data_IF_016813428519
#
_entry.id   IF_016813428519
#
_cell.length_a   1.000
_cell.length_b   1.000
_cell.length_c   1.000
_cell.angle_alpha   90.00
_cell.angle_beta   90.00
_cell.angle_gamma   90.00
#
_symmetry.space_group_name_H-M   'P 1'
#
loop_
_entity.id
_entity.type
_entity.pdbx_description
1 polymer ?
#
# COMPACT_ATOMS: atom_id res chain seq x y z
N UNK A 1 31.61 -7.01 33.17
CA UNK A 1 30.67 -7.95 32.78
C UNK A 1 29.68 -9.10 32.57
N UNK A 2 29.56 -9.48 33.94
CA UNK A 2 28.78 -10.39 34.72
C UNK A 2 27.30 -9.67 34.99
N UNK A 3 27.14 -8.74 35.48
CA UNK A 3 26.45 -7.44 35.91
C UNK A 3 25.61 -7.56 34.31
N UNK A 4 25.98 -7.15 32.86
CA UNK A 4 25.22 -6.63 31.93
C UNK A 4 24.75 -8.01 31.22
N UNK A 5 25.53 -9.07 31.63
CA UNK A 5 24.86 -10.60 31.17
C UNK A 5 23.63 -10.57 32.12
N UNK A 6 23.62 -10.44 33.34
CA UNK A 6 22.29 -10.76 34.01
C UNK A 6 21.18 -10.09 33.93
N UNK A 7 21.74 -8.31 33.61
CA UNK A 7 20.19 -7.09 33.20
C UNK A 7 19.91 -7.80 31.93
N UNK A 8 20.71 -8.00 31.11
CA UNK A 8 20.18 -8.86 29.36
C UNK A 8 19.30 -9.73 29.72
N UNK A 9 20.01 -10.62 30.31
CA UNK A 9 19.04 -12.01 30.83
C UNK A 9 17.82 -11.52 31.51
N UNK A 10 17.60 -10.86 32.83
CA UNK A 10 16.38 -10.21 33.28
C UNK A 10 15.98 -9.65 32.49
N UNK A 11 15.86 -8.53 31.24
CA UNK A 11 15.14 -7.87 30.44
C UNK A 11 14.97 -8.82 29.14
N UNK A 12 15.79 -9.42 28.89
CA UNK A 12 14.62 -10.72 28.11
C UNK A 12 13.46 -11.61 29.12
N UNK A 13 13.99 -12.09 29.59
CA UNK A 13 13.36 -13.01 30.50
C UNK A 13 11.92 -11.86 30.79
N UNK A 14 11.69 -10.97 31.27
CA UNK A 14 10.68 -10.30 31.71
C UNK A 14 9.84 -9.71 30.20
N UNK A 15 10.19 -9.34 29.11
CA UNK A 15 9.68 -9.42 27.61
C UNK A 15 9.15 -10.55 27.15
N UNK A 16 9.30 -11.13 27.80
CA UNK A 16 9.31 -12.56 27.51
C UNK A 16 7.59 -13.37 28.69
N UNK A 17 7.82 -12.84 29.20
CA UNK A 17 6.54 -13.02 30.32
C UNK A 17 5.53 -11.82 30.12
N UNK A 18 6.17 -10.25 30.21
CA UNK A 18 5.09 -9.56 29.79
C UNK A 18 4.59 -9.17 28.98
N UNK A 19 4.67 -9.75 27.78
CA UNK A 19 4.19 -9.40 26.17
C UNK A 19 2.87 -10.21 26.34
N UNK A 20 3.15 -11.64 26.37
CA UNK A 20 1.51 -12.11 26.69
C UNK A 20 0.66 -11.83 27.47
N UNK A 21 1.33 -11.55 29.01
CA UNK A 21 -0.02 -11.33 29.92
C UNK A 21 -0.19 -9.67 29.07
N UNK A 22 0.10 -8.57 28.58
CA UNK A 22 -0.48 -7.45 28.32
C UNK A 22 -1.35 -8.07 27.39
N UNK A 23 -0.63 -8.83 26.42
CA UNK A 23 -1.68 -9.51 24.85
C UNK A 23 -2.97 -10.06 26.07
N UNK A 24 -2.71 -10.87 26.82
CA UNK A 24 -3.97 -11.79 26.85
C UNK A 24 -5.06 -10.14 27.69
N UNK A 25 -4.46 -9.80 28.06
CA UNK A 25 -5.14 -8.53 28.89
C UNK A 25 -5.88 -7.59 27.66
N UNK A 26 -4.92 -7.42 26.76
CA UNK A 26 -5.45 -6.49 25.27
C UNK A 26 -6.91 -7.18 25.23
N UNK A 27 -7.28 -8.63 24.52
CA UNK A 27 -7.98 -9.63 24.67
C UNK A 27 -9.03 -9.21 24.97
N UNK A 28 -8.84 -9.98 26.59
CA UNK A 28 -9.97 -9.58 27.78
C UNK A 28 -10.43 -8.35 27.72
N UNK A 29 -9.88 -7.05 27.59
CA UNK A 29 -10.29 -5.80 27.23
C UNK A 29 -11.04 -4.94 26.29
N UNK A 30 -10.01 -5.48 25.52
CA UNK A 30 -11.13 -5.07 24.21
C UNK A 30 -11.22 -6.09 23.33
N UNK A 31 -12.73 -6.74 23.05
CA UNK A 31 -13.32 -7.31 22.10
C UNK A 31 -13.94 -6.61 20.69
N UNK A 32 -13.82 -5.47 20.45
CA UNK A 32 -13.58 -5.02 19.01
C UNK A 32 -12.93 -5.87 18.04
N UNK A 33 -13.00 -6.94 17.65
CA UNK A 33 -12.57 -7.58 16.31
C UNK A 33 -12.08 -6.53 15.21
N UNK A 34 -11.99 -5.44 15.05
CA UNK A 34 -11.94 -4.21 14.06
C UNK A 34 -10.36 -3.21 14.64
N UNK A 35 -9.93 -3.07 13.84
CA UNK A 35 -8.77 -2.07 13.61
C UNK A 35 -9.09 -0.53 12.87
N UNK A 36 -9.64 0.27 13.64
CA UNK A 36 -9.99 1.58 13.08
C UNK A 36 -8.60 2.53 12.40
N UNK A 37 -7.31 2.07 12.78
CA UNK A 37 -5.95 2.83 12.10
C UNK A 37 -5.57 1.64 10.55
N UNK A 38 -6.26 0.29 10.75
CA UNK A 38 -5.66 -0.09 9.38
C UNK A 38 -6.84 -0.83 8.68
N UNK A 39 -8.20 -0.42 9.12
CA UNK A 39 -9.74 -0.46 8.71
C UNK A 39 -9.97 -1.58 8.04
N UNK A 40 -9.24 -2.83 8.91
CA UNK A 40 -9.84 -4.02 8.74
C UNK A 40 -10.30 -4.54 9.98
N UNK A 41 -10.15 -5.95 9.99
CA UNK A 41 -11.07 -7.14 10.91
C UNK A 41 -9.56 -7.50 11.45
N UNK A 42 -9.68 -8.11 12.71
CA UNK A 42 -8.48 -8.08 13.50
C UNK A 42 -8.47 -9.65 13.36
N UNK A 43 -7.41 -10.73 13.45
CA UNK A 43 -7.33 -11.86 13.42
C UNK A 43 -8.45 -12.68 14.29
N UNK A 44 -9.31 -13.35 13.63
CA UNK A 44 -9.89 -14.64 14.60
C UNK A 44 -9.46 -14.89 15.56
N UNK A 45 -10.31 -15.59 16.84
CA UNK A 45 -8.86 -16.93 17.64
C UNK A 45 -8.61 -18.24 16.84
N UNK A 46 -7.44 -18.62 17.24
CA UNK A 46 -7.04 -19.98 16.06
C UNK A 46 -7.85 -20.93 16.85
N UNK A 47 -8.22 -21.67 15.27
CA UNK A 47 -9.14 -22.90 15.26
C UNK A 47 -7.80 -23.90 15.53
N UNK A 48 -7.74 -25.26 17.07
CA UNK A 48 -6.80 -26.08 17.22
C UNK A 48 -7.81 -27.22 16.92
N UNK A 49 -7.15 -27.78 16.03
CA UNK A 49 -7.79 -29.53 15.47
C UNK A 49 -6.35 -29.71 14.84
N UNK A 50 -6.60 -31.03 15.15
CA UNK A 50 -5.64 -32.63 14.68
C UNK A 50 -5.05 -32.04 13.41
N UNK A 51 -5.78 -32.00 12.48
CA UNK A 51 -5.48 -31.67 11.15
C UNK A 51 -4.89 -30.47 11.02
N UNK A 52 -5.17 -29.64 11.72
CA UNK A 52 -4.75 -27.71 11.65
C UNK A 52 -3.21 -27.68 12.66
N UNK A 53 -3.16 -28.66 13.27
CA UNK A 53 -1.44 -28.65 14.22
C UNK A 53 -0.64 -29.32 13.05
N UNK A 54 -0.89 -30.44 12.56
CA UNK A 54 -0.68 -31.18 11.78
C UNK A 54 0.10 -30.35 10.18
N UNK A 55 -0.65 -29.51 9.67
CA UNK A 55 -0.57 -28.12 8.51
C UNK A 55 0.37 -27.39 9.13
N UNK A 56 0.25 -26.79 10.18
CA UNK A 56 0.97 -25.47 10.91
C UNK A 56 0.08 -24.50 10.94
N UNK A 57 -1.47 -25.00 10.08
CA UNK A 57 -2.44 -23.87 10.14
C UNK A 57 -2.53 -22.67 11.70
N UNK A 58 -2.76 -24.02 12.61
CA UNK A 58 -2.80 -23.36 13.93
C UNK A 58 -1.68 -22.35 14.59
N UNK A 59 -0.55 -22.49 14.07
CA UNK A 59 0.49 -21.60 14.47
C UNK A 59 0.72 -20.75 13.28
N UNK A 60 0.40 -20.41 12.42
CA UNK A 60 0.07 -19.01 11.72
C UNK A 60 -0.65 -18.42 11.94
N UNK A 61 -2.39 -19.27 12.60
CA UNK A 61 -3.11 -18.33 12.85
C UNK A 61 -3.19 -17.60 14.49
N UNK A 62 -2.26 -18.73 14.82
CA UNK A 62 -1.91 -18.12 16.53
C UNK A 62 -1.00 -16.72 16.64
N UNK A 63 0.50 -16.80 15.32
CA UNK A 63 0.93 -15.71 14.95
C UNK A 63 0.36 -14.75 14.68
N UNK A 64 -0.98 -14.76 13.94
CA UNK A 64 -1.62 -13.78 13.92
C UNK A 64 -2.65 -12.79 14.44
N UNK A 65 -3.16 -13.68 15.30
CA UNK A 65 -3.72 -13.33 16.11
C UNK A 65 -3.40 -12.69 17.43
N UNK A 66 -2.22 -12.96 17.76
CA UNK A 66 -0.52 -12.33 18.64
C UNK A 66 -0.53 -11.18 18.17
N UNK A 67 -0.12 -11.33 16.54
CA UNK A 67 0.26 -9.98 16.28
C UNK A 67 -0.67 -8.93 16.36
N UNK A 68 -1.90 -8.93 16.01
CA UNK A 68 -3.12 -8.14 15.64
C UNK A 68 -3.53 -7.49 17.39
N UNK A 69 -3.59 -8.64 18.51
CA UNK A 69 -3.83 -8.16 19.58
C UNK A 69 -3.03 -8.32 20.76
N UNK A 70 -1.78 -7.54 20.22
CA UNK A 70 -0.52 -7.00 21.13
C UNK A 70 -1.13 -5.77 21.58
N UNK A 71 -1.20 -5.60 22.83
CA UNK A 71 -0.94 -4.19 23.83
C UNK A 71 -0.64 -3.24 23.46
N UNK A 72 -1.16 -1.91 22.82
CA UNK A 72 -1.43 -0.73 22.50
C UNK A 72 -0.45 -1.36 21.34
N UNK A 73 -0.68 -2.24 20.37
CA UNK A 73 0.18 -2.26 19.24
C UNK A 73 -0.08 -1.26 18.42
N UNK A 74 -0.18 -0.30 18.06
CA UNK A 74 -0.85 0.81 17.40
C UNK A 74 0.20 2.11 18.24
N UNK A 75 0.70 2.02 19.37
CA UNK A 75 1.53 2.39 20.32
C UNK A 75 3.06 2.26 20.00
N UNK A 76 3.32 0.76 19.51
CA UNK A 76 4.01 0.38 18.66
C UNK A 76 4.65 0.56 18.00
N UNK A 77 3.44 0.54 16.61
CA UNK A 77 4.15 0.71 15.78
C UNK A 77 4.40 2.07 15.11
N UNK A 78 3.65 3.07 16.01
CA UNK A 78 3.82 4.74 15.87
C UNK A 78 5.23 5.13 16.25
N UNK A 79 5.79 4.24 17.21
CA UNK A 79 7.13 4.63 18.10
C UNK A 79 7.91 3.67 17.31
N UNK A 80 7.69 2.93 15.93
CA UNK A 80 8.55 2.12 15.42
C UNK A 80 8.93 3.11 14.22
N UNK A 81 8.13 4.21 13.36
CA UNK A 81 7.95 5.06 12.63
C UNK A 81 8.55 5.75 13.05
N UNK A 82 8.29 6.20 14.24
CA UNK A 82 8.85 7.47 14.64
C UNK A 82 10.49 7.18 14.76
N UNK A 83 11.11 6.22 15.56
CA UNK A 83 12.21 5.88 15.65
C UNK A 83 12.76 5.20 14.26
N UNK A 84 12.53 4.69 13.27
CA UNK A 84 12.65 4.88 11.91
C UNK A 84 13.37 6.26 11.03
N UNK A 85 12.14 7.15 11.70
CA UNK A 85 12.37 8.44 11.00
C UNK A 85 13.28 9.47 11.79
N UNK A 86 13.45 9.73 13.01
CA UNK A 86 13.81 10.18 13.83
C UNK A 86 15.58 10.13 14.51
N UNK A 87 15.42 8.73 14.64
CA UNK A 87 16.97 8.00 14.93
C UNK A 87 17.33 7.35 13.87
N UNK A 88 16.93 6.61 13.09
CA UNK A 88 17.72 5.76 11.68
C UNK A 88 17.75 6.76 10.92
N UNK A 89 17.23 7.96 11.07
CA UNK A 89 16.91 8.90 9.86
C UNK A 89 16.87 7.93 8.49
N UNK A 90 16.18 7.20 8.21
CA UNK A 90 15.72 6.62 6.88
C UNK A 90 14.80 7.16 5.64
N UNK A 91 15.48 7.33 4.49
CA UNK A 91 15.04 7.93 3.49
C UNK A 91 13.43 7.54 2.92
N UNK A 92 13.15 6.27 3.35
CA UNK A 92 11.91 5.81 3.08
C UNK A 92 11.09 4.86 4.35
N UNK A 93 10.45 4.99 4.41
CA UNK A 93 9.14 4.21 6.12
C UNK A 93 8.11 3.99 5.56
N UNK A 94 7.74 2.61 5.42
CA UNK A 94 6.47 2.00 5.24
C UNK A 94 6.11 2.40 3.58
N UNK A 95 6.95 2.56 2.87
CA UNK A 95 6.95 2.72 1.16
C UNK A 95 6.33 3.87 1.03
N UNK A 96 6.56 5.14 1.87
CA UNK A 96 6.65 6.34 1.79
C UNK A 96 7.87 7.23 1.79
N UNK A 97 8.43 7.85 1.00
CA UNK A 97 8.89 9.10 1.02
C UNK A 97 9.31 10.03 1.42
N UNK A 98 10.22 9.88 2.10
CA UNK A 98 10.41 11.33 3.18
C UNK A 98 11.69 12.23 2.60
N UNK A 99 11.29 13.50 3.10
CA UNK A 99 12.00 14.61 2.48
C UNK A 99 11.94 15.09 0.90
N UNK A 100 10.56 14.86 0.72
CA UNK A 100 9.97 15.67 0.31
C UNK A 100 8.73 16.69 0.90
N UNK A 101 8.27 18.21 0.32
CA UNK A 101 7.06 18.34 0.62
C UNK A 101 5.97 17.68 1.37
N UNK A 102 5.88 16.86 0.12
CA UNK A 102 4.47 15.72 -0.09
C UNK A 102 5.12 14.33 0.24
N UNK A 103 3.73 13.51 0.87
CA UNK A 103 4.24 12.36 0.92
C UNK A 103 3.70 11.59 -0.45
N UNK A 104 4.98 10.74 -0.46
CA UNK A 104 5.39 9.99 -2.04
C UNK A 104 5.12 8.79 -1.65
N UNK A 105 4.80 7.86 -2.47
CA UNK A 105 4.98 6.63 -2.38
C UNK A 105 6.25 6.14 -2.65
N UNK A 106 6.77 4.97 -2.47
CA UNK A 106 8.23 4.49 -3.30
C UNK A 106 7.57 4.27 -5.05
N UNK A 107 8.32 4.79 -6.06
CA UNK A 107 8.58 5.01 -7.10
C UNK A 107 8.71 3.56 -8.01
N UNK A 108 7.96 2.43 -7.30
CA UNK A 108 8.22 1.15 -7.94
C UNK A 108 7.48 0.83 -8.89
N UNK A 109 7.64 0.16 -9.88
CA UNK A 109 6.98 -0.39 -11.29
C UNK A 109 7.57 -1.50 -11.32
N UNK A 110 6.36 -2.82 -11.01
CA UNK A 110 6.80 -4.18 -11.09
C UNK A 110 6.98 -4.58 -12.16
N UNK A 111 7.69 -5.35 -12.99
CA UNK A 111 7.75 -6.12 -14.31
C UNK A 111 7.61 -5.18 -15.51
N UNK A 112 8.50 -4.09 -15.57
CA UNK A 112 7.97 -3.41 -16.84
C UNK A 112 8.16 -3.93 -17.69
N UNK A 113 7.39 -4.39 -18.75
CA UNK A 113 8.46 -4.79 -19.91
C UNK A 113 7.13 -5.00 -21.00
N UNK A 114 7.93 -3.77 -21.88
CA UNK A 114 7.16 -3.30 -23.13
C UNK A 114 5.31 -3.86 -23.52
N UNK A 115 6.54 -4.94 -24.37
CA UNK A 115 5.07 -6.37 -25.13
C UNK A 115 4.63 -7.14 -24.16
N UNK A 116 4.58 -6.60 -22.55
CA UNK A 116 3.15 -6.93 -21.75
C UNK A 116 2.26 -6.00 -21.22
N UNK A 117 2.97 -4.90 -21.01
CA UNK A 117 2.01 -3.49 -21.44
C UNK A 117 1.50 -3.85 -22.49
N UNK A 118 1.51 -3.38 -23.88
CA UNK A 118 1.00 -3.31 -24.88
C UNK A 118 -0.20 -4.50 -24.99
N UNK A 119 -0.11 -5.54 -24.36
CA UNK A 119 -0.95 -6.27 -24.71
C UNK A 119 -2.01 -6.48 -23.80
N UNK A 120 -1.56 -6.16 -22.10
CA UNK A 120 -2.35 -5.85 -21.18
C UNK A 120 -3.39 -4.25 -21.86
N UNK A 121 -3.02 -3.31 -22.32
CA UNK A 121 -3.53 -2.25 -22.90
C UNK A 121 -4.79 -2.38 -23.94
N UNK A 122 -4.54 -3.19 -24.53
CA UNK A 122 -5.27 -3.85 -25.55
C UNK A 122 -6.20 -4.71 -25.16
N UNK A 123 -5.86 -5.66 -24.09
CA UNK A 123 -7.00 -6.40 -24.05
C UNK A 123 -8.18 -5.53 -22.68
N UNK A 124 -7.59 -4.45 -22.12
CA UNK A 124 -8.12 -4.16 -21.31
C UNK A 124 -8.82 -2.72 -22.66
N UNK A 125 -8.75 -2.05 -23.65
CA UNK A 125 -9.41 -1.77 -25.01
C UNK A 125 -10.57 -2.32 -25.28
N UNK A 126 -10.21 -3.96 -25.34
CA UNK A 126 -11.27 -4.82 -25.86
C UNK A 126 -12.39 -4.49 -24.75
N UNK A 127 -12.08 -5.09 -23.66
CA UNK A 127 -12.63 -5.01 -22.66
C UNK A 127 -13.62 -3.71 -22.40
N UNK A 128 -13.30 -2.24 -22.66
CA UNK A 128 -13.78 -1.20 -22.48
C UNK A 128 -14.77 -0.78 -23.93
N UNK A 129 -14.60 -1.45 -24.93
CA UNK A 129 -15.46 -1.86 -26.93
C UNK A 129 -16.55 -2.55 -26.09
N UNK A 130 -16.87 -3.61 -25.80
CA UNK A 130 -17.81 -4.58 -25.02
C UNK A 130 -18.90 -3.30 -24.14
N UNK A 131 -18.08 -2.55 -23.29
CA UNK A 131 -18.78 -1.97 -22.16
C UNK A 131 -19.76 -0.58 -22.83
N UNK A 132 -18.53 -0.35 -24.28
CA UNK A 132 -18.91 0.63 -24.46
C UNK A 132 -20.20 0.93 -25.66
N UNK A 133 -20.60 -0.78 -25.93
CA UNK A 133 -20.97 -1.24 -26.96
C UNK A 133 -22.81 -1.54 -26.54
N UNK A 134 -22.78 -1.77 -24.82
CA UNK A 134 -23.48 -2.02 -24.20
C UNK A 134 -24.48 -1.22 -23.92
N UNK A 135 -23.50 0.03 -23.28
CA UNK A 135 -24.06 1.43 -22.90
C UNK A 135 -24.74 2.05 -23.88
N UNK A 136 -24.19 1.86 -25.46
CA UNK A 136 -24.64 2.78 -26.36
C UNK A 136 -26.47 1.64 -26.94
N UNK A 137 -26.16 0.70 -26.85
CA UNK A 137 -27.40 -0.30 -26.72
C UNK A 137 -28.58 0.07 -25.63
N UNK A 138 -27.99 0.59 -24.55
CA UNK A 138 -29.10 1.38 -23.38
C UNK A 138 -29.50 2.79 -24.21
N UNK A 139 -28.81 3.62 -24.98
CA UNK A 139 -29.39 4.26 -25.35
C UNK A 139 -28.50 5.53 -24.40
N UNK A 140 -26.97 5.16 -24.08
CA UNK A 140 -26.32 6.09 -23.13
C UNK A 140 -24.85 6.25 -24.22
N UNK A 141 -23.86 7.50 -23.54
CA UNK A 141 -23.08 7.28 -24.20
C UNK A 141 -21.27 6.72 -23.27
N UNK A 142 -20.42 6.67 -23.83
CA UNK A 142 -19.75 5.83 -23.38
C UNK A 142 -18.10 6.49 -22.85
N UNK A 143 -17.65 6.94 -22.32
CA UNK A 143 -16.16 7.94 -21.97
C UNK A 143 -14.92 7.51 -20.88
N UNK A 144 -14.21 7.02 -21.25
CA UNK A 144 -13.56 6.61 -20.56
C UNK A 144 -12.48 7.90 -19.91
N UNK A 145 -12.34 8.24 -18.95
CA UNK A 145 -11.61 9.62 -18.53
C UNK A 145 -10.37 8.49 -17.73
N UNK A 146 -8.97 9.30 -18.04
CA UNK A 146 -7.95 8.85 -17.84
C UNK A 146 -7.53 9.94 -16.70
N UNK A 147 -6.88 9.69 -15.33
CA UNK A 147 -6.56 10.50 -14.63
C UNK A 147 -5.02 10.07 -14.02
N UNK A 148 -4.72 10.73 -14.30
CA UNK A 148 -3.03 10.55 -13.48
C UNK A 148 -3.21 10.05 -12.17
N UNK A 149 -2.20 9.09 -12.21
CA UNK A 149 -1.83 8.68 -10.59
C UNK A 149 -0.89 9.59 -9.82
N UNK A 150 -1.02 9.82 -9.03
CA UNK A 150 -0.09 10.71 -7.64
C UNK A 150 1.03 10.61 -7.96
N UNK A 151 1.74 8.98 -8.25
CA UNK A 151 2.95 9.30 -8.92
C UNK A 151 3.43 9.42 -9.55
N UNK A 152 2.76 9.83 -10.67
CA UNK A 152 3.07 10.29 -11.93
C UNK A 152 2.58 11.47 -11.89
N UNK A 153 2.10 12.42 -11.64
CA UNK A 153 1.41 13.64 -11.65
C UNK A 153 2.70 14.63 -10.93
N UNK A 154 2.79 14.06 -9.35
CA UNK A 154 3.85 14.58 -8.38
C UNK A 154 5.06 14.20 -8.68
N UNK A 155 5.36 13.49 -9.74
CA UNK A 155 7.03 12.90 -10.16
C UNK A 155 7.88 14.18 -9.54
N UNK A 156 7.89 15.28 -10.34
CA UNK A 156 9.17 16.24 -9.91
C UNK A 156 8.86 16.55 -8.77
N UNK A 157 8.68 15.86 -7.39
CA UNK A 157 8.64 16.30 -5.85
C UNK A 157 9.31 14.73 -5.58
N UNK A 158 10.02 13.85 -5.86
CA UNK A 158 10.38 12.76 -5.93
C UNK A 158 12.46 13.70 -5.71
N UNK A 159 12.75 13.11 -4.70
CA UNK A 159 14.22 13.51 -4.72
C UNK A 159 15.24 13.12 -5.20
N UNK A 160 16.34 13.57 -5.64
CA UNK A 160 16.86 13.41 -6.95
C UNK A 160 17.78 12.13 -6.56
N UNK A 161 17.94 11.77 -5.44
CA UNK A 161 18.24 10.03 -5.00
C UNK A 161 17.62 8.94 -5.49
N UNK A 162 16.04 9.31 -5.89
CA UNK A 162 15.25 8.12 -6.23
C UNK A 162 14.71 8.21 -7.90
N UNK A 163 15.01 7.54 -8.16
CA UNK A 163 14.50 7.45 -9.78
C UNK A 163 13.12 7.59 -9.97
N UNK A 164 12.21 8.79 -10.39
CA UNK A 164 11.01 8.99 -10.29
C UNK A 164 10.01 8.16 -11.48
N UNK A 165 10.63 7.15 -11.91
CA UNK A 165 10.49 6.45 -12.74
C UNK A 165 9.46 7.02 -14.13
N UNK A 166 9.73 8.32 -14.38
CA UNK A 166 8.48 9.33 -15.55
C UNK A 166 8.76 8.28 -16.52
N UNK A 167 9.76 7.90 -17.88
CA UNK A 167 10.16 7.13 -18.58
C UNK A 167 8.79 5.87 -18.70
N UNK A 168 8.84 4.81 -17.66
CA UNK A 168 7.89 3.95 -17.42
C UNK A 168 6.47 4.47 -17.09
N UNK A 169 6.04 5.86 -16.87
CA UNK A 169 4.65 6.49 -16.73
C UNK A 169 4.20 6.73 -18.11
N UNK A 170 5.30 7.36 -18.91
CA UNK A 170 4.67 8.03 -20.44
C UNK A 170 4.69 6.66 -21.14
N UNK A 171 5.59 5.96 -20.55
CA UNK A 171 5.45 4.71 -22.19
C UNK A 171 4.17 4.40 -21.55
N UNK A 172 3.70 4.00 -20.10
CA UNK A 172 2.37 3.16 -19.65
C UNK A 172 1.21 4.27 -20.43
N UNK A 173 1.31 5.20 -20.27
CA UNK A 173 0.17 5.81 -20.58
C UNK A 173 0.29 5.66 -22.53
N UNK A 174 1.24 6.31 -22.77
CA UNK A 174 1.32 5.87 -24.50
C UNK A 174 0.75 4.73 -25.18
N UNK A 175 0.98 3.33 -24.34
CA UNK A 175 0.60 2.26 -24.78
C UNK A 175 -0.70 2.15 -24.86
N UNK A 176 -1.44 2.75 -23.68
CA UNK A 176 -2.74 2.57 -23.33
C UNK A 176 -3.72 3.14 -24.15
N UNK A 177 -3.07 4.78 -24.61
CA UNK A 177 -3.62 5.76 -25.47
C UNK A 177 -4.08 4.85 -26.46
N UNK A 178 -2.89 4.58 -27.16
CA UNK A 178 -2.36 4.15 -28.55
C UNK A 178 -3.85 2.55 -28.31
N UNK A 179 -3.62 2.06 -27.39
CA UNK A 179 -4.49 1.08 -27.43
C UNK A 179 -6.21 1.56 -27.78
N UNK A 180 -6.68 2.51 -26.64
CA UNK A 180 -7.74 2.98 -26.75
C UNK A 180 -8.23 3.60 -28.33
N UNK A 181 -7.07 4.44 -28.59
CA UNK A 181 -7.64 4.83 -30.09
C UNK A 181 -7.71 3.98 -31.09
N UNK A 182 -6.96 2.72 -31.02
CA UNK A 182 -6.74 1.31 -32.34
C UNK A 182 -8.49 0.94 -32.09
N UNK A 183 -8.94 0.57 -30.77
CA UNK A 183 -10.09 -0.21 -30.50
C UNK A 183 -11.56 0.75 -30.85
N UNK A 184 -11.32 2.26 -30.61
CA UNK A 184 -12.31 3.42 -31.14
C UNK A 184 -12.84 3.80 -30.06
N UNK A 185 -12.01 3.72 -28.31
CA UNK A 185 -12.88 4.03 -27.50
C UNK A 185 -12.73 5.39 -27.29
N UNK A 186 -13.56 6.00 -26.76
CA UNK A 186 -13.26 7.45 -26.31
C UNK A 186 -12.93 7.83 -24.90
N UNK A 187 -11.73 8.63 -25.56
CA UNK A 187 -10.73 8.39 -24.12
C UNK A 187 -11.05 10.50 -23.55
N UNK A 188 -10.74 10.45 -22.79
CA UNK A 188 -10.02 12.58 -22.09
C UNK A 188 -9.37 11.68 -21.11
N UNK A 189 -8.56 11.93 -21.78
CA UNK A 189 -6.66 12.16 -20.86
C UNK A 189 -6.73 13.30 -20.39
N UNK A 190 -7.07 13.46 -19.06
CA UNK A 190 -6.68 14.53 -18.21
C UNK A 190 -5.05 14.59 -17.79
N UNK A 191 -4.03 13.87 -18.58
CA UNK A 191 -2.37 14.15 -17.71
C UNK A 191 -2.11 15.50 -17.97
N UNK A 192 -2.16 15.71 -19.03
CA UNK A 192 -1.76 17.52 -19.47
C UNK A 192 -2.64 18.58 -19.34
N UNK A 193 -3.65 18.34 -18.47
CA UNK A 193 -4.16 19.37 -17.90
C UNK A 193 -3.99 19.51 -16.31
N UNK A 194 -3.45 18.01 -15.39
CA UNK A 194 -3.06 18.10 -14.25
C UNK A 194 -1.70 19.06 -14.13
N UNK A 195 -0.78 18.56 -15.43
CA UNK A 195 0.59 19.11 -15.17
C UNK A 195 0.75 20.25 -16.06
N UNK A 196 -0.48 21.01 -16.63
CA UNK A 196 -0.98 22.81 -16.33
C UNK A 196 -1.03 23.21 -14.99
N UNK A 197 -1.53 22.55 -14.17
CA UNK A 197 -1.51 23.33 -12.66
C UNK A 197 -0.65 23.66 -11.96
N UNK A 198 -0.69 24.71 -11.50
CA UNK A 198 0.74 25.22 -10.48
C UNK A 198 0.65 24.70 -9.86
N UNK A 199 -0.30 24.70 -8.39
CA UNK A 199 -0.56 23.44 -7.54
C UNK A 199 -1.12 22.32 -7.49
N UNK A 200 -0.25 21.08 -7.69
CA UNK A 200 -1.26 20.21 -7.78
C UNK A 200 -1.28 19.07 -6.19
N UNK A 201 -1.09 19.90 -5.34
CA UNK A 201 -1.68 19.74 -3.94
C UNK A 201 -2.96 20.28 -3.48
N UNK A 202 -3.66 20.46 -4.51
CA UNK A 202 -5.24 20.84 -4.91
C UNK A 202 -5.80 19.48 -4.83
N UNK A 203 -5.46 18.58 -5.93
CA UNK A 203 -5.78 17.84 -7.01
C UNK A 203 -5.62 16.50 -5.85
N UNK A 204 -4.37 16.04 -5.16
CA UNK A 204 -3.56 15.05 -4.54
C UNK A 204 -3.38 15.62 -2.72
N UNK A 205 -3.97 14.46 -2.17
CA UNK A 205 -3.52 14.28 -0.55
C UNK A 205 -2.06 14.67 -0.38
N UNK A 206 -1.57 15.64 0.43
CA UNK A 206 -0.25 15.33 0.96
C UNK A 206 0.30 14.80 2.16
N UNK A 207 -0.99 14.23 2.36
CA UNK A 207 -0.51 13.12 4.04
C UNK A 207 -1.02 11.86 3.87
N UNK A 208 -2.10 11.23 2.99
CA UNK A 208 -2.67 10.04 2.93
C UNK A 208 -1.32 9.38 2.31
#
# INVERSE_FOLDING_TARGET
MKLTKKLLCLGFLLVLVLVPLLTAYGVLTNPTGWSAQENRALAGKPEVSAAALWTGDTAAQTEGFLKDHLYKRNAILKFGVWFQMRVLHRPVVEDVVLGSEVLLPVAEIADYRVGKLERRADAMAESLTAIQAATKDAGGQFCYVLVPEQRSALRDYYPDWMENRAAQYDATRAAFTAAMEAHGVPLLDLTETYRAVDDLTEYYSTVD
#
